data_IF_299505998081
#
_entry.id   IF_299505998081
#
_cell.length_a   1.000
_cell.length_b   1.000
_cell.length_c   1.000
_cell.angle_alpha   90.00
_cell.angle_beta   90.00
_cell.angle_gamma   90.00
#
_symmetry.space_group_name_H-M   'P 1'
#
loop_
_entity.id
_entity.type
_entity.pdbx_description
1 polymer ?
#
# COMPACT_ATOMS: atom_id res chain seq x y z
N UNK A 1 13.47 -11.09 19.64
CA UNK A 1 12.74 -9.29 19.24
C UNK A 1 13.32 -8.67 18.33
N UNK A 2 12.30 -8.87 17.50
CA UNK A 2 12.72 -7.99 16.05
C UNK A 2 13.20 -6.76 15.72
N UNK A 3 14.40 -6.72 15.63
CA UNK A 3 15.30 -5.45 15.57
C UNK A 3 14.58 -4.19 14.95
N UNK A 4 13.33 -4.49 14.17
CA UNK A 4 12.86 -3.42 13.92
C UNK A 4 11.61 -2.56 14.81
N UNK A 5 11.47 -3.50 15.69
CA UNK A 5 10.49 -2.85 16.58
C UNK A 5 10.77 -1.85 17.92
N UNK A 6 11.32 -1.49 17.10
CA UNK A 6 12.29 0.27 17.91
C UNK A 6 12.10 0.97 16.81
N UNK A 7 11.62 1.08 15.55
CA UNK A 7 11.17 1.91 14.36
C UNK A 7 10.13 2.46 14.88
N UNK A 8 9.62 3.52 14.79
CA UNK A 8 7.81 3.91 15.04
C UNK A 8 7.67 4.93 13.69
N UNK A 9 6.41 4.94 13.31
CA UNK A 9 5.68 5.97 12.56
C UNK A 9 4.69 6.62 12.96
N UNK A 10 5.24 7.70 13.85
CA UNK A 10 4.50 8.98 14.09
C UNK A 10 4.13 9.80 14.14
N UNK A 11 3.11 10.48 13.11
CA UNK A 11 2.59 11.54 12.73
C UNK A 11 3.12 12.93 13.52
N UNK A 12 3.10 13.20 14.84
CA UNK A 12 3.61 14.10 15.50
C UNK A 12 4.81 14.05 15.81
N UNK A 13 5.95 12.81 15.18
CA UNK A 13 7.96 12.87 15.41
C UNK A 13 7.96 12.76 14.21
N UNK A 14 9.07 13.74 13.42
CA UNK A 14 9.75 13.61 11.98
C UNK A 14 8.94 13.92 11.13
N UNK A 15 7.56 14.49 11.61
CA UNK A 15 6.50 14.45 10.69
C UNK A 15 5.81 13.27 9.43
N UNK A 16 6.14 12.07 10.85
CA UNK A 16 5.32 11.19 9.84
C UNK A 16 6.55 9.95 9.15
N UNK A 17 7.95 10.50 9.61
CA UNK A 17 8.66 9.86 9.08
C UNK A 17 9.11 8.71 10.07
N UNK A 18 9.77 7.25 9.72
CA UNK A 18 10.15 6.18 10.11
C UNK A 18 11.21 6.96 11.18
N UNK A 19 11.42 6.86 12.28
CA UNK A 19 11.88 7.23 13.11
C UNK A 19 12.38 6.31 14.17
N UNK A 20 13.41 6.36 15.46
CA UNK A 20 13.76 5.95 16.28
C UNK A 20 14.16 7.06 17.34
N UNK A 21 13.50 7.04 18.76
CA UNK A 21 13.48 8.17 19.49
C UNK A 21 12.71 9.27 19.29
N UNK A 22 13.12 10.33 18.29
CA UNK A 22 13.18 11.44 17.88
C UNK A 22 13.83 11.55 16.61
N UNK A 23 14.64 10.67 15.80
CA UNK A 23 15.70 10.62 15.35
C UNK A 23 14.92 9.87 14.03
N UNK A 24 14.59 10.59 12.61
CA UNK A 24 14.35 10.27 11.34
C UNK A 24 15.39 9.11 11.09
N UNK A 25 15.16 7.97 10.16
CA UNK A 25 15.96 6.88 9.96
C UNK A 25 16.64 7.38 9.13
N UNK A 26 16.52 7.96 7.81
CA UNK A 26 16.57 8.62 7.25
C UNK A 26 17.75 9.85 7.55
N UNK A 27 17.72 10.13 8.31
CA UNK A 27 18.76 11.06 8.65
C UNK A 27 20.31 10.66 9.37
N UNK A 28 20.05 9.42 10.54
CA UNK A 28 20.31 8.56 11.22
C UNK A 28 21.29 8.04 9.93
N UNK A 29 20.68 7.49 9.12
CA UNK A 29 21.09 6.84 7.70
C UNK A 29 22.53 7.83 7.14
N UNK A 30 22.25 8.81 7.13
CA UNK A 30 22.92 10.06 6.44
C UNK A 30 23.95 10.65 7.25
N UNK A 31 24.11 10.56 8.37
CA UNK A 31 25.28 10.33 9.30
C UNK A 31 26.10 9.48 9.17
N UNK A 32 25.66 8.16 9.51
CA UNK A 32 26.49 6.55 9.16
C UNK A 32 26.82 6.76 7.56
N UNK A 33 26.59 7.02 6.90
CA UNK A 33 27.02 7.34 5.36
C UNK A 33 27.94 8.56 4.63
N UNK A 34 27.71 9.30 5.85
CA UNK A 34 29.23 10.30 5.94
C UNK A 34 30.20 10.12 6.15
N UNK A 35 30.03 9.30 6.84
CA UNK A 35 31.53 8.06 8.19
C UNK A 35 31.28 8.47 9.02
N UNK A 36 30.50 9.04 9.91
CA UNK A 36 30.26 8.80 11.53
C UNK A 36 29.90 7.25 12.01
N UNK A 37 30.63 7.05 13.55
CA UNK A 37 30.67 5.61 13.91
C UNK A 37 29.63 5.95 14.96
N UNK A 38 29.10 4.65 15.30
CA UNK A 38 27.89 4.03 15.92
C UNK A 38 28.15 4.97 17.57
N UNK A 39 30.04 5.14 18.07
CA UNK A 39 30.14 5.81 18.81
C UNK A 39 29.99 6.87 18.99
N UNK A 40 30.45 7.63 17.89
CA UNK A 40 30.04 8.82 17.55
C UNK A 40 28.67 9.68 17.99
N UNK A 41 27.89 8.74 16.92
CA UNK A 41 26.86 9.36 17.01
C UNK A 41 25.90 8.95 18.60
N UNK A 42 25.94 7.82 19.27
CA UNK A 42 25.99 7.44 20.27
C UNK A 42 25.87 8.77 21.45
N UNK A 43 27.57 8.75 21.52
CA UNK A 43 27.94 10.30 22.18
C UNK A 43 27.48 11.90 21.94
N UNK A 44 26.86 11.64 20.65
CA UNK A 44 26.49 13.10 20.13
C UNK A 44 24.72 12.83 20.84
N UNK A 45 24.34 12.05 20.66
CA UNK A 45 22.51 11.76 20.74
C UNK A 45 22.60 10.98 21.92
N UNK A 46 22.26 11.61 23.01
CA UNK A 46 22.05 10.39 24.40
C UNK A 46 20.97 9.59 24.56
N UNK A 47 19.65 9.95 23.92
CA UNK A 47 18.81 8.97 24.14
C UNK A 47 19.24 7.60 22.93
N UNK A 48 19.49 7.90 22.23
CA UNK A 48 19.78 6.36 21.03
C UNK A 48 20.42 5.52 22.06
N UNK A 49 20.01 4.18 21.39
CA UNK A 49 21.17 2.89 22.02
C UNK A 49 21.38 2.23 21.44
N UNK A 50 22.67 1.49 21.22
CA UNK A 50 22.95 0.65 19.60
C UNK A 50 22.48 -0.16 19.23
N UNK A 51 21.24 -0.56 19.84
CA UNK A 51 20.07 -1.29 19.13
C UNK A 51 19.07 -0.77 18.23
N UNK A 52 19.13 0.60 18.10
CA UNK A 52 18.49 1.72 17.73
C UNK A 52 19.00 1.82 16.22
N UNK A 53 20.45 1.97 16.24
CA UNK A 53 21.14 2.26 15.04
C UNK A 53 21.70 1.33 14.49
N UNK A 54 21.63 -0.44 14.92
CA UNK A 54 21.37 -1.31 14.42
C UNK A 54 20.22 -1.59 13.87
N UNK A 55 18.90 -1.42 14.50
CA UNK A 55 17.78 -1.51 13.81
C UNK A 55 17.60 0.12 12.44
N UNK A 56 18.45 0.91 12.53
CA UNK A 56 18.25 1.63 11.30
C UNK A 56 19.54 1.36 10.62
N UNK A 57 20.46 0.86 10.87
CA UNK A 57 21.47 0.39 9.79
C UNK A 57 20.60 -0.89 8.49
N UNK A 58 19.70 -1.91 9.72
CA UNK A 58 18.92 -2.98 9.28
C UNK A 58 18.12 -2.29 8.09
N UNK A 59 17.41 -0.80 8.51
CA UNK A 59 16.61 -0.57 7.89
C UNK A 59 16.75 -0.44 6.09
N UNK A 60 17.84 0.25 5.64
CA UNK A 60 18.31 0.09 4.19
C UNK A 60 18.54 -1.45 3.53
N UNK A 61 18.98 -2.55 4.54
CA UNK A 61 18.93 -3.54 4.17
C UNK A 61 17.08 -3.71 3.64
N UNK A 62 16.15 -3.54 4.42
CA UNK A 62 14.95 -3.51 4.11
C UNK A 62 15.01 -2.09 2.88
N UNK A 63 15.68 -1.33 2.44
CA UNK A 63 15.58 -0.32 1.36
C UNK A 63 16.66 -0.29 0.89
N UNK A 64 17.07 -1.56 -0.26
CA UNK A 64 17.12 -1.83 -0.97
C UNK A 64 15.90 -2.31 -1.94
N UNK A 65 15.09 -1.21 -1.88
CA UNK A 65 13.73 -1.23 -2.32
C UNK A 65 14.18 -1.27 -4.33
N UNK A 66 14.39 -2.71 -4.94
CA UNK A 66 13.75 -2.97 -5.97
C UNK A 66 12.55 -2.50 -5.95
N UNK A 67 11.98 -1.96 -7.03
CA UNK A 67 10.38 -1.40 -7.24
C UNK A 67 10.18 -0.13 -7.13
N UNK A 68 11.40 0.96 -7.09
CA UNK A 68 10.27 2.28 -7.34
C UNK A 68 10.14 2.59 -8.35
N UNK A 69 8.73 3.03 -8.55
CA UNK A 69 8.13 3.02 -9.80
C UNK A 69 7.91 5.06 -9.54
N UNK A 70 7.27 5.50 -10.62
CA UNK A 70 6.66 7.13 -10.74
C UNK A 70 5.93 6.73 -10.68
N UNK A 71 4.57 7.75 -10.37
CA UNK A 71 3.47 8.06 -9.89
C UNK A 71 2.69 7.39 -11.24
N UNK A 72 3.32 8.32 -12.42
CA UNK A 72 2.82 7.89 -13.70
C UNK A 72 2.78 6.53 -14.43
N UNK A 73 4.04 6.15 -14.40
CA UNK A 73 4.29 4.37 -14.55
C UNK A 73 3.35 3.56 -13.31
N UNK A 74 2.91 3.84 -12.45
CA UNK A 74 2.03 3.39 -11.58
C UNK A 74 0.68 3.07 -12.13
N UNK A 75 0.56 4.27 -12.36
CA UNK A 75 -0.52 4.95 -12.90
C UNK A 75 -1.05 4.50 -14.26
N UNK A 76 0.14 4.18 -15.44
CA UNK A 76 -0.22 3.52 -16.28
C UNK A 76 -0.71 2.53 -16.48
N UNK A 77 0.18 1.50 -15.85
CA UNK A 77 -0.05 0.04 -15.57
C UNK A 77 -1.32 -0.07 -15.19
N UNK A 78 -1.66 0.69 -14.21
CA UNK A 78 -3.08 0.56 -13.86
C UNK A 78 -4.45 0.43 -14.39
N UNK A 79 -4.03 1.45 -15.19
CA UNK A 79 -5.23 2.17 -15.84
C UNK A 79 -5.76 1.07 -16.83
N UNK A 80 -5.37 -0.07 -17.73
CA UNK A 80 -6.02 -1.06 -18.21
C UNK A 80 -6.65 -1.72 -17.44
N UNK A 81 -6.25 -2.17 -15.76
CA UNK A 81 -7.18 -3.00 -15.10
C UNK A 81 -8.55 -2.27 -14.84
N UNK A 82 -8.29 -0.74 -14.22
CA UNK A 82 -9.73 -0.24 -14.04
C UNK A 82 -10.54 -0.22 -14.90
N UNK A 83 -10.45 -0.18 -16.47
CA UNK A 83 -11.07 -0.20 -17.46
C UNK A 83 -11.76 -1.86 -17.86
N UNK A 84 -10.95 -2.69 -17.61
CA UNK A 84 -11.69 -3.73 -16.93
C UNK A 84 -12.48 -4.43 -16.44
N UNK A 85 -12.22 -3.60 -14.84
CA UNK A 85 -13.19 -4.33 -13.89
C UNK A 85 -14.30 -2.95 -14.02
N UNK A 86 -14.59 -2.09 -14.35
CA UNK A 86 -15.62 -0.89 -14.27
C UNK A 86 -15.94 -0.63 -15.48
N UNK A 87 -17.38 -0.23 -15.97
CA UNK A 87 -17.94 0.32 -17.20
C UNK A 87 -17.30 1.43 -17.62
N UNK A 88 -16.57 2.25 -16.43
CA UNK A 88 -15.89 3.53 -16.91
C UNK A 88 -14.29 3.51 -16.57
N UNK A 89 -13.90 4.55 -17.51
CA UNK A 89 -12.41 4.66 -17.09
C UNK A 89 -12.19 5.73 -16.33
N UNK A 90 -11.00 6.04 -15.21
CA UNK A 90 -10.75 6.80 -14.80
C UNK A 90 -9.27 7.89 -15.89
N UNK A 91 -9.22 9.00 -15.56
CA UNK A 91 -8.36 9.73 -16.03
C UNK A 91 -7.26 9.97 -15.40
N UNK A 92 -6.58 9.56 -16.40
CA UNK A 92 -4.70 9.56 -14.42
C UNK A 92 -5.24 10.97 -14.18
N UNK A 93 -5.41 12.04 -14.37
CA UNK A 93 -5.25 13.51 -13.71
C UNK A 93 -6.76 13.13 -12.50
N UNK A 94 -7.29 12.58 -12.20
CA UNK A 94 -8.23 12.10 -11.08
C UNK A 94 -7.60 11.17 -10.10
N UNK A 95 -6.87 10.21 -10.19
CA UNK A 95 -6.27 9.35 -9.82
C UNK A 95 -5.02 10.25 -8.86
N UNK A 96 -4.49 11.15 -9.54
CA UNK A 96 -3.18 12.04 -9.32
C UNK A 96 -3.71 12.74 -8.19
N UNK A 97 -5.28 13.92 -8.16
CA UNK A 97 -5.71 14.35 -7.46
C UNK A 97 -6.20 13.74 -6.45
N UNK A 98 -6.88 12.62 -6.39
CA UNK A 98 -7.40 11.83 -5.17
C UNK A 98 -6.50 10.96 -4.67
N UNK A 99 -5.36 10.35 -5.21
CA UNK A 99 -4.66 9.68 -4.34
C UNK A 99 -4.27 9.93 -2.60
N UNK A 100 -4.67 8.69 -1.97
CA UNK A 100 -4.15 8.62 -0.82
C UNK A 100 -3.28 7.42 -0.60
N UNK A 101 -2.22 7.49 0.02
CA UNK A 101 -1.24 6.42 0.40
C UNK A 101 -1.63 5.76 2.06
N UNK A 102 -1.68 4.80 2.19
CA UNK A 102 -1.43 4.37 3.53
C UNK A 102 -0.64 3.49 3.71
N UNK A 103 0.38 4.49 5.12
CA UNK A 103 1.70 3.73 5.70
C UNK A 103 2.91 4.28 5.28
N UNK A 104 4.04 4.16 5.53
CA UNK A 104 4.83 4.96 5.75
C UNK A 104 6.02 5.22 4.89
N UNK A 105 5.51 4.12 3.80
CA UNK A 105 6.44 4.59 2.70
C UNK A 105 6.32 5.91 1.35
N UNK A 106 5.31 5.64 1.46
CA UNK A 106 4.23 6.10 0.71
C UNK A 106 3.45 7.92 1.18
N UNK A 107 4.20 8.21 2.78
CA UNK A 107 3.34 9.12 3.11
C UNK A 107 3.48 10.65 2.67
N UNK A 108 4.49 11.07 1.84
CA UNK A 108 4.55 12.28 0.91
C UNK A 108 3.01 12.49 0.00
N UNK A 109 2.60 10.96 -0.29
CA UNK A 109 1.38 10.62 -0.99
C UNK A 109 0.07 10.49 -0.18
N UNK A 110 0.18 10.73 0.81
CA UNK A 110 -1.12 11.17 1.58
C UNK A 110 -1.72 12.22 1.92
N UNK A 111 -3.05 11.99 1.66
CA UNK A 111 -3.90 13.41 1.74
C UNK A 111 -4.02 13.49 3.44
N UNK A 112 -4.40 14.79 3.70
CA UNK A 112 -4.84 15.19 5.16
C UNK A 112 -6.59 14.83 5.30
N UNK A 113 -6.49 13.31 6.33
CA UNK A 113 -8.09 13.22 7.12
C UNK A 113 -8.66 14.78 7.71
N UNK A 114 -9.49 14.90 7.21
CA UNK A 114 -10.59 15.98 7.79
C UNK A 114 -10.89 15.67 9.61
N UNK A 115 -11.63 16.11 10.00
CA UNK A 115 -12.12 16.11 11.88
C UNK A 115 -12.97 14.90 11.14
N UNK A 116 -13.11 14.59 10.36
CA UNK A 116 -14.93 13.76 9.90
C UNK A 116 -14.57 12.80 9.82
N UNK A 117 -15.00 11.23 10.06
CA UNK A 117 -14.92 9.98 9.48
C UNK A 117 -15.29 9.65 8.06
N UNK A 118 -14.68 9.44 6.80
CA UNK A 118 -15.22 9.34 5.06
C UNK A 118 -14.82 10.72 4.74
N UNK A 119 -14.30 12.11 5.24
CA UNK A 119 -14.01 12.61 4.87
C UNK A 119 -12.56 13.54 4.65
N UNK A 120 -11.93 13.64 3.32
CA UNK A 120 -10.65 13.74 2.98
C UNK A 120 -11.07 15.25 2.86
N UNK A 121 -9.55 15.96 3.09
CA UNK A 121 -9.37 17.30 2.54
C UNK A 121 -9.12 17.08 1.29
N UNK A 122 -9.39 17.44 0.12
CA UNK A 122 -9.05 17.74 -1.55
C UNK A 122 -7.65 18.10 -1.41
N UNK A 123 -6.71 17.67 -2.28
CA UNK A 123 -5.55 18.47 -2.45
C UNK A 123 -5.35 20.00 -3.15
N UNK A 124 -4.51 20.53 -2.23
CA UNK A 124 -4.99 22.16 -2.77
C UNK A 124 -3.65 22.17 -3.64
N UNK A 125 -3.15 21.15 -4.45
CA UNK A 125 -2.31 21.43 -5.26
C UNK A 125 -1.83 19.64 -6.01
N UNK A 126 -2.77 19.08 -7.37
CA UNK A 126 -2.32 18.06 -7.16
C UNK A 126 -1.12 17.05 -7.34
N UNK A 127 -0.48 16.19 -7.02
CA UNK A 127 0.55 15.19 -7.11
C UNK A 127 1.25 15.09 -8.61
N UNK A 128 2.58 15.53 -8.61
CA UNK A 128 3.69 15.64 -9.53
C UNK A 128 3.34 13.75 -10.01
N UNK A 129 3.02 13.83 -11.16
CA UNK A 129 3.18 12.71 -12.01
C UNK A 129 4.69 11.88 -11.68
N UNK A 130 5.51 12.33 -11.59
CA UNK A 130 6.89 12.23 -11.40
C UNK A 130 7.18 11.81 -10.37
N UNK A 131 6.88 12.53 -9.38
CA UNK A 131 7.04 11.89 -7.71
C UNK A 131 6.93 10.33 -8.13
N UNK A 132 7.96 9.90 -6.94
CA UNK A 132 8.46 8.45 -6.87
C UNK A 132 7.34 7.80 -5.48
N UNK A 133 7.31 6.33 -5.81
CA UNK A 133 6.23 5.74 -5.54
C UNK A 133 7.34 5.01 -4.54
N UNK A 134 7.67 4.17 -3.57
CA UNK A 134 8.18 2.71 -2.89
C UNK A 134 7.58 1.60 -2.52
N UNK A 135 7.96 0.71 -2.82
CA UNK A 135 7.62 -0.61 -1.96
C UNK A 135 7.72 -1.78 -2.92
N UNK A 136 7.90 -2.77 -2.21
CA UNK A 136 7.97 -4.28 -3.24
C UNK A 136 6.53 -4.64 -3.65
N UNK A 137 5.58 -4.64 -2.91
CA UNK A 137 4.27 -5.06 -2.46
C UNK A 137 3.62 -4.24 -2.60
N UNK A 138 2.65 -3.55 -3.65
CA UNK A 138 1.99 -2.30 -3.43
C UNK A 138 0.33 -3.02 -4.05
N UNK A 139 -0.75 -2.32 -3.17
CA UNK A 139 -2.21 -2.27 -3.84
C UNK A 139 -2.72 -1.22 -4.82
N UNK A 140 -2.68 -0.77 -5.73
CA UNK A 140 -3.31 0.49 -5.96
C UNK A 140 -5.07 0.08 -6.45
N UNK A 141 -6.07 0.71 -5.07
CA UNK A 141 -7.20 0.22 -5.64
C UNK A 141 -8.20 1.77 -5.45
N UNK A 142 -9.21 1.68 -5.50
CA UNK A 142 -10.41 2.62 -6.02
C UNK A 142 -11.38 1.89 -4.98
N UNK A 143 -12.14 2.75 -4.35
CA UNK A 143 -13.65 2.11 -3.40
C UNK A 143 -14.40 3.53 -3.30
N UNK A 144 -15.64 2.90 -4.23
CA UNK A 144 -16.68 4.31 -4.86
C UNK A 144 -17.72 4.99 -3.13
N UNK A 145 -17.51 4.45 -2.14
CA UNK A 145 -17.43 4.98 -0.81
C UNK A 145 -16.58 5.69 -0.25
N UNK A 146 -15.41 5.78 -0.76
CA UNK A 146 -14.16 6.32 -0.06
C UNK A 146 -14.44 7.87 -0.96
N UNK A 147 -14.52 7.47 -2.37
CA UNK A 147 -14.19 8.80 -3.18
C UNK A 147 -12.54 9.39 -3.25
N UNK A 148 -12.05 8.11 -3.28
CA UNK A 148 -10.27 8.10 -3.18
C UNK A 148 -9.59 7.22 -3.76
N UNK A 149 -8.40 7.53 -4.29
CA UNK A 149 -7.36 6.16 -4.97
C UNK A 149 -6.63 6.04 -3.38
N UNK A 150 -6.55 4.31 -3.09
CA UNK A 150 -5.97 4.06 -1.67
C UNK A 150 -4.65 3.60 -2.67
N UNK A 151 -3.13 3.85 -1.99
CA UNK A 151 -2.09 3.04 -2.16
C UNK A 151 -1.61 2.46 -1.16
N UNK A 152 -1.67 1.02 -0.91
CA UNK A 152 -1.22 0.41 0.32
C UNK A 152 0.42 -0.23 0.07
N UNK A 153 0.97 -0.74 0.87
CA UNK A 153 1.54 -1.12 1.06
C UNK A 153 2.03 -2.39 1.94
N UNK A 154 2.75 -3.42 1.33
CA UNK A 154 2.52 -4.75 2.22
C UNK A 154 3.88 -5.18 2.30
N UNK A 155 4.39 -5.56 3.47
CA UNK A 155 5.75 -6.37 4.01
C UNK A 155 6.03 -7.26 3.09
N UNK A 156 5.20 -8.68 2.32
CA UNK A 156 4.88 -9.71 2.12
C UNK A 156 4.52 -10.09 0.80
N UNK A 157 4.42 -11.04 0.05
CA UNK A 157 3.76 -11.57 -0.48
C UNK A 157 2.42 -12.13 -0.07
N UNK A 158 3.04 -12.71 0.72
CA UNK A 158 1.62 -13.61 1.88
C UNK A 158 0.29 -12.45 2.28
N UNK A 159 0.65 -11.55 2.93
CA UNK A 159 0.18 -10.01 3.03
C UNK A 159 -0.70 -9.92 2.14
N UNK A 160 0.30 -9.25 0.85
CA UNK A 160 -0.94 -8.81 -0.31
C UNK A 160 -1.34 -9.74 -1.05
N UNK A 161 -0.89 -11.36 -1.01
CA UNK A 161 -2.05 -11.92 -0.91
C UNK A 161 -3.25 -12.28 -0.36
N UNK A 162 -2.99 -12.24 1.15
CA UNK A 162 -4.44 -11.98 1.93
C UNK A 162 -4.80 -11.17 2.12
N UNK A 163 -4.76 -9.97 1.53
CA UNK A 163 -5.45 -8.33 0.82
C UNK A 163 -6.25 -8.64 -0.03
N UNK A 164 -5.68 -9.06 -0.98
CA UNK A 164 -6.47 -9.69 -2.64
C UNK A 164 -7.72 -10.50 -2.49
N UNK A 165 -7.49 -11.72 -1.50
CA UNK A 165 -7.99 -12.63 -1.14
C UNK A 165 -8.83 -12.39 -0.12
N UNK A 166 -9.02 -10.89 0.20
CA UNK A 166 -9.69 -10.62 1.73
C UNK A 166 -11.27 -10.24 1.23
N UNK A 167 -12.11 -9.13 1.45
CA UNK A 167 -12.81 -8.55 1.54
C UNK A 167 -12.85 -7.27 0.80
N UNK A 168 -11.53 -6.56 0.58
CA UNK A 168 -10.65 -5.30 0.33
C UNK A 168 -10.69 -5.77 -1.13
N UNK A 169 -10.79 -7.12 -1.50
CA UNK A 169 -9.98 -7.53 -2.64
C UNK A 169 -11.59 -7.75 -4.02
N UNK A 170 -12.28 -8.61 -3.12
CA UNK A 170 -13.78 -9.17 -3.26
C UNK A 170 -14.72 -8.75 -3.35
N UNK A 171 -15.00 -7.88 -1.69
CA UNK A 171 -16.10 -6.94 -1.95
C UNK A 171 -16.31 -6.01 -2.86
N UNK A 172 -17.24 -5.96 -3.19
CA UNK A 172 -17.63 -4.57 -4.30
C UNK A 172 -17.02 -5.03 -5.70
N UNK A 173 -17.65 -6.39 -6.43
CA UNK A 173 -17.45 -6.05 -7.93
C UNK A 173 -17.79 -4.82 -8.53
N UNK A 174 -18.58 -4.25 -8.28
CA UNK A 174 -19.32 -3.05 -8.97
C UNK A 174 -18.88 -1.58 -8.78
N UNK A 175 -18.40 -1.45 -7.60
CA UNK A 175 -17.70 -0.28 -7.09
C UNK A 175 -15.99 -0.11 -7.06
N UNK A 176 -15.34 -1.19 -7.00
CA UNK A 176 -13.94 -1.71 -6.54
C UNK A 176 -13.20 -1.44 -7.74
N UNK A 177 -12.21 -1.20 -7.76
CA UNK A 177 -11.01 -1.74 -8.57
C UNK A 177 -9.78 -1.75 -8.22
N UNK A 178 -9.08 -2.93 -8.39
CA UNK A 178 -7.48 -3.40 -7.60
C UNK A 178 -6.25 -3.45 -8.77
N UNK A 179 -5.38 -3.06 -8.55
CA UNK A 179 -4.28 -3.34 -9.56
C UNK A 179 -3.12 -3.52 -8.20
N UNK A 180 -2.62 -4.61 -8.86
CA UNK A 180 -1.19 -4.82 -7.30
C UNK A 180 -0.28 -4.75 -8.20
N UNK A 181 0.93 -4.38 -7.46
CA UNK A 181 2.08 -4.50 -8.20
C UNK A 181 3.13 -5.33 -7.49
N UNK A 182 3.91 -6.22 -7.68
CA UNK A 182 5.54 -6.40 -7.54
C UNK A 182 6.37 -6.07 -7.91
N UNK A 183 7.55 -4.80 -7.50
CA UNK A 183 9.21 -4.39 -7.83
C UNK A 183 8.38 -3.61 -8.74
N UNK A 184 7.43 -3.06 -8.92
CA UNK A 184 6.69 -1.78 -9.87
C UNK A 184 6.02 -1.99 -10.61
N UNK A 185 6.39 -3.46 -11.20
CA UNK A 185 5.48 -3.95 -12.07
C UNK A 185 4.39 -4.47 -11.71
N UNK A 186 3.35 -4.55 -12.85
CA UNK A 186 1.81 -4.73 -12.39
C UNK A 186 1.91 -6.53 -12.55
N UNK A 187 1.49 -6.74 -10.89
CA UNK A 187 1.30 -8.09 -11.09
C UNK A 187 -0.27 -8.78 -11.78
N UNK A 188 -0.24 -9.30 -12.58
CA UNK A 188 -1.71 -10.10 -12.77
C UNK A 188 -2.19 -11.11 -12.00
N UNK A 189 -3.14 -11.01 -11.77
CA UNK A 189 -4.17 -12.29 -11.14
C UNK A 189 -5.49 -12.45 -11.30
N UNK A 190 -5.79 -14.20 -11.15
CA UNK A 190 -6.88 -14.72 -11.09
C UNK A 190 -7.49 -14.87 -9.18
N UNK A 191 -8.90 -14.57 -9.03
CA UNK A 191 -9.13 -15.06 -7.99
C UNK A 191 -9.75 -16.26 -8.33
N UNK A 192 -9.78 -17.04 -7.67
CA UNK A 192 -10.88 -18.74 -7.58
C UNK A 192 -11.15 -18.61 -6.39
N UNK A 193 -12.82 -19.20 -5.91
CA UNK A 193 -13.73 -19.61 -4.94
C UNK A 193 -14.49 -20.69 -5.55
N UNK A 194 -15.00 -21.48 -4.43
CA UNK A 194 -15.84 -22.42 -4.21
C UNK A 194 -17.57 -22.07 -4.00
N UNK A 195 -18.06 -22.02 -5.13
CA UNK A 195 -19.36 -22.04 -4.67
C UNK A 195 -20.63 -22.61 -3.96
N UNK A 196 -21.98 -22.40 -3.53
CA UNK A 196 -22.48 -22.92 -2.71
C UNK A 196 -22.97 -24.29 -3.26
N UNK A 197 -22.45 -24.56 -3.89
CA UNK A 197 -22.68 -26.21 -4.82
C UNK A 197 -21.45 -27.00 -4.90
N UNK A 198 -20.32 -25.98 -3.89
CA UNK A 198 -18.80 -27.00 -4.09
C UNK A 198 -17.95 -26.56 -5.51
N UNK A 199 -18.91 -26.17 -6.47
CA UNK A 199 -18.12 -25.90 -8.08
C UNK A 199 -16.83 -24.88 -7.79
N UNK A 200 -15.73 -24.98 -8.00
CA UNK A 200 -14.35 -23.68 -8.07
C UNK A 200 -14.65 -23.07 -9.64
N UNK A 201 -15.08 -21.91 -9.53
CA UNK A 201 -15.37 -21.08 -10.18
C UNK A 201 -14.22 -19.67 -10.08
N UNK A 202 -13.89 -18.64 -11.10
CA UNK A 202 -13.08 -17.87 -11.26
C UNK A 202 -13.70 -16.76 -11.41
N UNK A 203 -13.52 -15.75 -9.88
CA UNK A 203 -14.12 -14.42 -10.06
C UNK A 203 -13.84 -13.66 -11.10
N UNK A 204 -15.43 -13.47 -12.01
CA UNK A 204 -15.48 -12.63 -13.05
C UNK A 204 -16.61 -11.29 -12.49
N UNK A 205 -15.86 -10.18 -12.07
CA UNK A 205 -16.08 -8.84 -11.51
C UNK A 205 -17.35 -8.15 -12.43
N UNK A 206 -17.59 -8.73 -13.90
CA UNK A 206 -18.55 -8.31 -14.81
C UNK A 206 -19.44 -8.94 -14.88
N UNK A 207 -19.38 -9.92 -14.30
CA UNK A 207 -20.63 -11.11 -14.86
C UNK A 207 -20.99 -11.71 -13.51
N UNK A 208 -20.55 -11.84 -12.11
CA UNK A 208 -21.00 -12.38 -10.87
C UNK A 208 -22.53 -11.09 -10.78
N UNK A 209 -23.12 -12.06 -10.02
CA UNK A 209 -24.36 -12.13 -10.20
C UNK A 209 -24.61 -11.18 -8.37
N UNK A 210 -25.05 -9.84 -8.04
CA UNK A 210 -24.40 -9.09 -7.06
C UNK A 210 -24.83 -10.05 -5.57
N UNK A 211 -23.89 -10.25 -4.84
CA UNK A 211 -24.24 -10.90 -3.77
C UNK A 211 -24.10 -10.19 -2.39
N UNK A 212 -25.55 -9.75 -2.08
CA UNK A 212 -25.50 -8.88 -1.27
C UNK A 212 -24.26 -8.71 -0.01
N UNK A 213 -23.04 -7.63 0.55
CA UNK A 213 -22.35 -8.24 1.19
C UNK A 213 -22.40 -7.84 2.85
N UNK A 214 -23.39 -8.23 3.05
CA UNK A 214 -24.34 -8.10 4.59
C UNK A 214 -25.10 -9.53 4.33
N UNK A 215 -25.08 -10.69 3.37
CA UNK A 215 -25.74 -11.43 3.16
C UNK A 215 -24.52 -12.71 4.23
N UNK A 216 -25.30 -13.39 5.09
CA UNK A 216 -24.36 -14.45 5.41
C UNK A 216 -24.19 -15.45 4.13
N UNK A 217 -24.26 -15.55 3.37
CA UNK A 217 -23.97 -15.72 2.20
C UNK A 217 -22.76 -14.83 1.48
N UNK A 218 -22.65 -14.11 1.69
CA UNK A 218 -21.33 -14.05 0.88
C UNK A 218 -20.18 -14.26 1.89
N UNK A 219 -20.03 -14.71 3.48
CA UNK A 219 -18.86 -14.50 4.39
C UNK A 219 -18.41 -16.25 3.14
N UNK A 220 -19.97 -17.28 3.46
CA UNK A 220 -19.76 -18.49 3.19
C UNK A 220 -19.39 -18.82 1.72
N UNK A 221 -19.83 -17.76 0.45
CA UNK A 221 -19.43 -17.96 -1.01
C UNK A 221 -17.92 -17.75 -1.01
N UNK A 222 -17.07 -16.87 -0.40
CA UNK A 222 -15.87 -16.55 -0.61
C UNK A 222 -15.09 -16.96 0.57
N UNK A 223 -15.53 -18.08 1.07
CA UNK A 223 -14.88 -18.99 2.21
C UNK A 223 -13.14 -19.12 1.85
N UNK A 224 -13.37 -19.87 1.00
CA UNK A 224 -12.30 -20.94 0.03
C UNK A 224 -11.57 -20.11 -1.07
N UNK A 225 -11.25 -18.82 -0.71
CA UNK A 225 -10.65 -17.64 -1.99
C UNK A 225 -9.19 -18.19 -1.63
N UNK A 226 -8.69 -18.41 -3.39
CA UNK A 226 -7.51 -18.91 -3.53
C UNK A 226 -6.80 -17.93 -4.61
N UNK A 227 -6.30 -16.94 -4.82
CA UNK A 227 -4.56 -16.21 -5.59
C UNK A 227 -4.32 -17.18 -6.74
N UNK A 228 -4.70 -16.99 -8.02
CA UNK A 228 -3.44 -17.72 -9.18
C UNK A 228 -2.57 -16.33 -9.43
N UNK A 229 -1.46 -16.42 -9.44
CA UNK A 229 -0.96 -14.85 -9.34
C UNK A 229 -0.14 -15.58 -11.43
N UNK A 230 -0.80 -14.69 -12.19
CA UNK A 230 -0.41 -14.48 -13.45
C UNK A 230 1.15 -14.32 -13.78
N UNK A 231 1.93 -15.34 -14.16
CA UNK A 231 3.74 -14.83 -14.52
C UNK A 231 3.67 -14.76 -15.95
#
# INVERSE_FOLDING_TARGET
MSLLACIKIDPAICNGKPSVCHYSVEWLLSLLRAGHTHEEILAHYGDLWIDDLLAVEAYPAAAEYQGSITLRELVQQALPCFRETMDFGFPAEFIYETLHASGPLNHHLTMRHGRFFCYVEPRTSPLSPDSRVFGQYMTLSWHSHDGFFRLSNYISRDELTYEVGGPAGICNSYTDCLAVFENGQLLPYRTHYTDLHGVRKVLDKRHEEHVPEDSEWFIELYRDVEIEWLE
#
